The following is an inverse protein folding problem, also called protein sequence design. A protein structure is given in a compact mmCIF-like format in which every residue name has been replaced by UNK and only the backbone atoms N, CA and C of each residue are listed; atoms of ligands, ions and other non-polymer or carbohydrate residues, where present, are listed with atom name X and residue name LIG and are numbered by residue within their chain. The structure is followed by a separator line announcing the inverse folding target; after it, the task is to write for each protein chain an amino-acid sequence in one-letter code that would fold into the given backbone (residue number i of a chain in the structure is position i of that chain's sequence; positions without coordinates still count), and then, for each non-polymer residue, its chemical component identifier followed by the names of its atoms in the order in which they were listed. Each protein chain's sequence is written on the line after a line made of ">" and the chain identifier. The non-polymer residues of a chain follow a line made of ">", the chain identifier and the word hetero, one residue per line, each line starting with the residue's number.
data_IF_497117278144
#
_entry.id   IF_497117278144
#
_cell.length_a   1.000
_cell.length_b   1.000
_cell.length_c   1.000
_cell.angle_alpha   90.00
_cell.angle_beta   90.00
_cell.angle_gamma   90.00
#
_symmetry.space_group_name_H-M   'P 1'
#
loop_
_entity.id
_entity.type
_entity.pdbx_description
1 polymer ?
#
# COMPACT_ATOMS: atom_id res chain seq x y z
N UNK A 1 27.66 -9.88 -13.71
CA UNK A 1 26.28 -9.96 -12.88
C UNK A 1 25.26 -8.96 -13.81
N UNK A 2 24.50 -9.59 -14.74
CA UNK A 2 23.74 -9.23 -15.67
C UNK A 2 22.30 -8.60 -15.16
N UNK A 3 22.65 -7.21 -15.42
CA UNK A 3 21.69 -5.98 -14.72
C UNK A 3 20.08 -5.90 -15.29
N UNK A 4 20.50 -6.44 -17.07
CA UNK A 4 18.93 -6.24 -17.61
C UNK A 4 18.12 -7.22 -17.13
N UNK A 5 18.50 -8.25 -17.08
CA UNK A 5 17.89 -9.59 -16.47
C UNK A 5 17.07 -9.29 -15.26
N UNK A 6 17.89 -9.31 -13.93
CA UNK A 6 17.66 -8.71 -12.77
C UNK A 6 16.28 -7.49 -12.66
N UNK A 7 16.99 -6.76 -13.56
CA UNK A 7 15.55 -5.26 -13.78
C UNK A 7 14.65 -5.70 -14.75
N UNK A 8 14.62 -6.71 -15.20
CA UNK A 8 13.38 -6.81 -15.87
C UNK A 8 12.51 -7.85 -15.28
N UNK A 9 13.13 -8.51 -14.39
CA UNK A 9 12.55 -9.65 -13.33
C UNK A 9 11.86 -9.11 -12.14
N UNK A 10 12.84 -7.94 -11.68
CA UNK A 10 12.12 -7.22 -10.52
C UNK A 10 11.31 -5.99 -11.41
N UNK A 11 11.10 -5.71 -12.13
CA UNK A 11 9.74 -4.69 -12.78
C UNK A 11 8.69 -6.17 -12.89
N UNK A 12 8.69 -6.94 -13.04
CA UNK A 12 7.45 -8.16 -13.89
C UNK A 12 6.75 -8.27 -12.32
N UNK A 13 7.96 -8.50 -11.28
CA UNK A 13 7.63 -9.19 -9.80
C UNK A 13 6.55 -7.76 -9.28
N UNK A 14 7.14 -6.72 -9.77
CA UNK A 14 6.62 -5.17 -8.49
C UNK A 14 5.39 -4.70 -9.71
N UNK A 15 4.81 -5.10 -10.78
CA UNK A 15 3.88 -5.04 -11.53
C UNK A 15 2.35 -5.08 -10.34
N UNK A 16 3.12 -6.42 -9.49
CA UNK A 16 1.73 -6.35 -8.10
C UNK A 16 1.90 -5.48 -7.50
N UNK A 17 2.43 -4.52 -7.26
CA UNK A 17 2.05 -2.94 -6.64
C UNK A 17 1.41 -2.12 -8.13
N UNK A 18 1.52 -2.58 -9.19
CA UNK A 18 0.45 -1.87 -9.86
C UNK A 18 -1.03 -2.40 -9.52
N UNK A 19 -1.17 -3.35 -9.88
CA UNK A 19 -2.66 -4.17 -9.13
C UNK A 19 -3.06 -3.70 -7.70
N UNK A 20 -2.42 -3.83 -6.83
CA UNK A 20 -2.06 -3.51 -5.72
C UNK A 20 -3.29 -1.96 -5.54
N UNK A 21 -2.32 -1.11 -6.08
CA UNK A 21 -2.53 0.10 -6.50
C UNK A 21 -4.05 0.46 -7.03
N UNK A 22 -3.92 -0.17 -8.06
CA UNK A 22 -5.50 -0.07 -9.23
C UNK A 22 -6.58 -0.35 -7.87
N UNK A 23 -6.69 -1.70 -7.64
CA UNK A 23 -7.59 -1.90 -6.33
C UNK A 23 -8.20 -1.37 -5.14
N UNK A 24 -7.24 -0.59 -4.83
CA UNK A 24 -7.18 0.00 -3.53
C UNK A 24 -8.18 1.25 -4.19
N UNK A 25 -8.02 2.26 -5.22
CA UNK A 25 -8.75 3.30 -5.25
C UNK A 25 -9.78 3.15 -6.23
N UNK A 26 -10.02 1.93 -7.17
CA UNK A 26 -11.09 1.52 -8.80
C UNK A 26 -12.34 1.72 -8.23
N UNK A 27 -12.80 1.28 -6.45
CA UNK A 27 -13.95 1.44 -5.97
C UNK A 27 -14.32 2.87 -5.77
N UNK A 28 -13.70 4.38 -5.60
CA UNK A 28 -13.68 5.25 -5.70
C UNK A 28 -14.80 5.76 -7.05
N UNK A 29 -14.85 5.19 -8.14
CA UNK A 29 -15.61 5.75 -8.96
C UNK A 29 -16.48 4.90 -8.86
N UNK A 30 -17.06 3.41 -8.26
CA UNK A 30 -17.94 2.47 -8.51
C UNK A 30 -19.04 2.81 -6.86
N UNK A 31 -18.24 3.73 -5.96
CA UNK A 31 -19.21 4.23 -4.75
C UNK A 31 -20.21 4.08 -4.89
N UNK A 32 -20.53 5.57 -5.31
CA UNK A 32 -22.10 6.09 -5.18
C UNK A 32 -22.66 5.33 -6.28
N UNK A 33 -22.85 4.76 -7.20
CA UNK A 33 -23.39 4.13 -8.10
C UNK A 33 -24.36 2.82 -7.50
N UNK A 34 -23.06 2.54 -6.49
CA UNK A 34 -23.40 0.77 -6.12
C UNK A 34 -24.07 1.32 -4.99
N UNK A 35 -24.09 2.49 -4.47
CA UNK A 35 -24.74 2.70 -2.73
C UNK A 35 -26.24 3.04 -3.34
N UNK A 36 -26.35 3.43 -4.41
CA UNK A 36 -28.08 4.31 -5.42
C UNK A 36 -28.26 2.79 -5.54
N UNK A 37 -27.52 1.80 -6.14
CA UNK A 37 -28.10 0.83 -6.77
C UNK A 37 -28.59 0.13 -6.24
N UNK A 38 -27.82 -0.68 -4.55
CA UNK A 38 -28.33 -1.76 -3.52
C UNK A 38 -28.97 -0.81 -2.62
N UNK A 39 -28.82 0.58 -2.38
CA UNK A 39 -30.19 1.37 -1.54
C UNK A 39 -29.59 1.04 0.14
N UNK A 40 -28.32 0.98 -0.16
CA UNK A 40 -27.58 0.05 1.45
C UNK A 40 -27.63 1.05 2.37
N UNK A 41 -27.79 0.74 3.79
CA UNK A 41 -27.48 1.46 4.54
C UNK A 41 -25.80 2.27 4.70
N UNK A 42 -25.81 3.35 5.23
CA UNK A 42 -24.06 3.78 5.61
C UNK A 42 -23.61 2.82 6.17
N UNK A 43 -23.50 1.98 7.81
CA UNK A 43 -23.21 1.44 8.08
C UNK A 43 -22.59 0.10 6.84
N UNK A 44 -23.69 -0.24 6.62
CA UNK A 44 -23.39 -1.72 5.81
C UNK A 44 -22.42 -1.47 4.42
N UNK A 45 -23.10 -0.31 3.61
CA UNK A 45 -21.95 0.64 3.00
C UNK A 45 -20.43 0.11 2.98
N UNK A 46 -20.13 1.13 4.11
CA UNK A 46 -18.87 1.60 4.69
C UNK A 46 -18.30 -0.28 5.23
N UNK A 47 -19.11 -1.41 5.79
CA UNK A 47 -18.42 -2.34 6.16
C UNK A 47 -18.46 -3.31 5.26
N UNK A 48 -19.50 -3.53 4.38
CA UNK A 48 -19.00 -4.77 3.23
C UNK A 48 -19.24 -4.04 1.75
N UNK A 49 -18.88 -3.15 1.61
CA UNK A 49 -18.69 -2.65 0.06
C UNK A 49 -17.56 -1.65 -0.08
N UNK A 50 -17.19 -1.11 1.18
CA UNK A 50 -16.08 0.37 1.23
C UNK A 50 -15.14 -0.84 1.76
N UNK A 51 -14.88 -1.31 2.56
CA UNK A 51 -14.15 -1.97 3.44
C UNK A 51 -13.35 -3.21 3.50
N UNK A 52 -14.37 -4.25 2.76
CA UNK A 52 -14.17 -5.48 2.67
C UNK A 52 -12.68 -6.23 1.95
N UNK A 53 -12.17 -5.13 1.00
CA UNK A 53 -10.79 -5.58 0.40
C UNK A 53 -9.85 -5.68 1.24
N UNK A 54 -10.23 -4.11 2.33
CA UNK A 54 -9.04 -4.26 3.40
C UNK A 54 -9.16 -5.24 4.53
N UNK A 55 -10.24 -5.62 5.00
CA UNK A 55 -10.14 -6.98 5.58
C UNK A 55 -9.70 -7.72 5.12
N UNK A 56 -9.92 -8.05 3.63
CA UNK A 56 -8.90 -9.26 2.69
C UNK A 56 -7.33 -8.89 3.27
N UNK A 57 -6.81 -7.67 2.98
CA UNK A 57 -5.86 -7.41 3.07
C UNK A 57 -4.84 -7.36 4.73
N UNK A 58 -5.79 -7.19 5.51
CA UNK A 58 -5.36 -7.63 6.58
C UNK A 58 -4.77 -9.12 6.54
N UNK A 59 -5.25 -9.98 6.51
CA UNK A 59 -5.76 -11.25 6.35
C UNK A 59 -4.79 -12.32 5.61
N UNK A 60 -4.60 -11.32 4.25
CA UNK A 60 -3.29 -11.79 3.14
C UNK A 60 -1.91 -11.23 3.59
N UNK A 61 -1.83 -10.21 4.22
CA UNK A 61 -1.02 -9.73 4.32
C UNK A 61 -0.11 -9.86 5.92
N UNK A 62 -1.13 -10.65 6.98
CA UNK A 62 -0.38 -11.97 7.92
C UNK A 62 -0.25 -13.14 7.97
N UNK A 63 -0.93 -13.00 6.72
CA UNK A 63 -1.00 -15.02 6.25
C UNK A 63 0.30 -14.75 4.67
N UNK A 64 0.13 -14.55 4.46
CA UNK A 64 1.00 -14.22 2.88
C UNK A 64 2.56 -14.95 2.84
N UNK A 65 3.31 -15.09 4.20
CA UNK A 65 4.07 -15.12 4.20
C UNK A 65 4.17 -17.28 4.01
N UNK A 66 3.41 -17.46 4.36
CA UNK A 66 2.98 -19.05 4.43
C UNK A 66 2.88 -19.34 3.20
N UNK A 67 2.09 -19.56 1.83
CA UNK A 67 1.96 -19.75 0.58
C UNK A 67 3.83 -18.97 -0.06
N UNK A 68 4.58 -18.25 0.64
CA UNK A 68 5.66 -17.90 -0.34
C UNK A 68 6.97 -19.14 -0.06
N UNK A 69 6.89 -19.33 1.52
CA UNK A 69 7.87 -20.93 2.12
C UNK A 69 6.96 -21.92 1.61
N UNK A 70 5.90 -22.16 1.42
CA UNK A 70 5.25 -23.40 0.99
C UNK A 70 5.57 -23.78 -0.29
N UNK A 71 5.30 -22.93 -1.46
CA UNK A 71 5.02 -23.38 -3.32
C UNK A 71 5.95 -22.37 -3.60
N UNK A 72 6.41 -21.29 -2.79
CA UNK A 72 7.82 -20.89 -3.53
C UNK A 72 6.67 -19.60 -4.14
N UNK A 73 7.99 -18.44 -3.83
CA UNK A 73 7.82 -16.94 -4.42
C UNK A 73 6.57 -16.52 -5.64
N UNK A 74 7.59 -17.62 -6.90
CA UNK A 74 6.86 -17.14 -8.28
C UNK A 74 5.22 -17.51 -8.45
N UNK A 75 4.91 -19.17 -7.73
CA UNK A 75 4.01 -19.60 -7.68
C UNK A 75 2.81 -18.99 -6.25
N UNK A 76 3.37 -18.41 -5.44
CA UNK A 76 2.38 -17.05 -4.57
C UNK A 76 2.35 -15.96 -5.37
N UNK A 77 3.07 -15.44 -6.52
CA UNK A 77 2.77 -14.23 -6.96
C UNK A 77 1.91 -14.29 -8.47
N UNK A 78 1.63 -15.83 -9.12
CA UNK A 78 0.99 -16.42 -9.74
C UNK A 78 -0.52 -16.52 -9.31
N UNK A 79 -1.05 -17.26 -7.86
CA UNK A 79 -1.97 -17.08 -7.04
C UNK A 79 -2.63 -15.55 -6.57
N UNK A 80 -1.49 -14.43 -6.46
CA UNK A 80 -2.11 -13.07 -6.19
C UNK A 80 -2.11 -12.52 -7.78
N UNK A 81 -2.08 -12.60 -8.61
CA UNK A 81 -2.29 -12.41 -10.13
C UNK A 81 -3.95 -13.17 -10.33
N UNK A 82 -4.22 -14.25 -10.38
CA UNK A 82 -5.38 -15.28 -10.06
C UNK A 82 -6.48 -14.25 -9.15
N UNK A 83 -6.02 -13.99 -7.82
CA UNK A 83 -6.84 -13.50 -7.19
C UNK A 83 -7.44 -11.53 -7.37
N UNK A 84 -6.20 -10.87 -8.04
CA UNK A 84 -6.93 -10.22 -8.93
C UNK A 84 -7.59 -9.88 -9.90
N UNK A 85 -7.14 -11.35 -10.66
CA UNK A 85 -8.93 -11.60 -11.97
C UNK A 85 -9.79 -11.52 -11.28
N UNK A 86 -9.85 -12.81 -10.28
CA UNK A 86 -11.49 -13.15 -9.63
C UNK A 86 -11.70 -12.37 -9.12
N UNK A 87 -11.23 -11.56 -8.37
CA UNK A 87 -11.78 -9.90 -7.81
C UNK A 87 -12.22 -9.38 -8.79
N UNK A 88 -11.63 -8.47 -9.73
CA UNK A 88 -11.93 -7.36 -10.85
C UNK A 88 -13.45 -8.18 -11.79
N UNK A 89 -13.27 -9.49 -12.02
CA UNK A 89 -14.30 -10.01 -13.19
C UNK A 89 -15.43 -10.37 -12.01
N UNK A 90 -15.17 -11.07 -10.68
CA UNK A 90 -16.42 -11.01 -9.82
C UNK A 90 -17.09 -9.69 -9.25
N UNK A 91 -16.65 -9.05 -8.68
CA UNK A 91 -16.72 -7.72 -8.56
C UNK A 91 -17.71 -6.84 -9.84
N UNK A 92 -17.31 -7.10 -10.84
CA UNK A 92 -18.01 -6.55 -12.51
C UNK A 92 -19.46 -6.81 -12.44
N UNK A 93 -19.61 -8.04 -12.46
CA UNK A 93 -20.38 -9.23 -12.44
C UNK A 93 -21.77 -9.79 -11.04
N UNK A 94 -21.25 -9.07 -10.12
CA UNK A 94 -21.50 -9.45 -8.85
C UNK A 94 -23.09 -8.81 -8.84
N UNK A 95 -24.20 -9.44 -8.69
CA UNK A 95 -25.83 -9.11 -8.42
C UNK A 95 -26.25 -8.29 -7.16
N UNK A 96 -25.40 -8.94 -5.88
CA UNK A 96 -25.66 -8.49 -5.02
C UNK A 96 -24.88 -7.82 -3.72
N UNK A 97 -25.08 -7.20 -3.08
CA UNK A 97 -23.87 -6.76 -2.45
C UNK A 97 -22.70 -7.93 -1.56
N UNK A 98 -23.66 -8.98 -1.33
CA UNK A 98 -22.78 -10.01 -0.36
C UNK A 98 -21.70 -10.81 -1.28
N UNK A 99 -22.45 -10.71 -2.59
CA UNK A 99 -21.33 -11.21 -3.55
C UNK A 99 -20.04 -10.58 -4.20
N UNK A 100 -20.60 -8.94 -4.21
CA UNK A 100 -19.67 -7.87 -4.20
C UNK A 100 -18.96 -7.92 -3.61
N UNK A 101 -18.90 -7.98 -2.01
CA UNK A 101 -18.07 -7.84 -1.18
C UNK A 101 -17.32 -9.46 -0.94
N UNK A 102 -17.40 -10.51 -1.03
CA UNK A 102 -17.14 -11.82 -1.25
C UNK A 102 -15.60 -11.29 -2.28
N UNK A 103 -16.12 -11.15 -3.74
CA UNK A 103 -14.74 -11.12 -4.20
C UNK A 103 -14.36 -9.63 -4.31
N UNK A 104 -14.50 -8.86 -3.60
CA UNK A 104 -13.88 -7.56 -3.07
C UNK A 104 -12.84 -8.31 -2.18
N UNK A 105 -13.35 -9.08 -1.06
CA UNK A 105 -12.42 -9.55 0.04
C UNK A 105 -11.30 -10.53 -0.15
N UNK A 106 -11.38 -11.67 -1.63
CA UNK A 106 -10.15 -11.73 -2.64
C UNK A 106 -9.38 -11.13 -2.86
N UNK A 107 -9.71 -9.89 -3.75
CA UNK A 107 -9.19 -8.95 -3.88
C UNK A 107 -7.77 -8.58 -3.38
N UNK A 108 -8.62 -8.08 -1.99
CA UNK A 108 -7.83 -7.71 -1.19
C UNK A 108 -6.80 -9.02 0.04
N UNK A 109 -7.44 -9.95 -0.56
CA UNK A 109 -6.21 -10.83 0.36
C UNK A 109 -5.12 -10.90 -0.96
N UNK A 110 -5.06 -10.74 -2.15
CA UNK A 110 -4.34 -10.68 -3.20
C UNK A 110 -3.59 -9.30 -2.81
N UNK A 111 -3.95 -8.66 -2.42
CA UNK A 111 -3.20 -6.99 -1.97
C UNK A 111 -2.03 -7.81 -1.01
N UNK A 112 -2.80 -8.15 0.36
CA UNK A 112 -1.89 -8.15 1.08
C UNK A 112 -0.80 -9.05 1.18
N UNK A 113 -1.17 -10.18 0.80
CA UNK A 113 -0.03 -10.65 0.14
C UNK A 113 0.56 -10.86 -0.70
N UNK A 114 0.55 -9.52 -1.40
CA UNK A 114 1.43 -8.91 -2.84
C UNK A 114 2.80 -7.92 -1.89
N UNK A 115 2.57 -7.56 -0.92
CA UNK A 115 3.35 -6.89 0.12
C UNK A 115 4.24 -7.15 0.39
N UNK A 116 3.97 -9.22 0.66
CA UNK A 116 5.09 -9.54 1.34
C UNK A 116 5.84 -10.41 -0.09
N UNK A 117 4.95 -10.87 -1.26
CA UNK A 117 5.44 -11.72 -1.89
C UNK A 117 6.35 -10.94 -2.79
N UNK A 118 6.35 -9.69 -3.77
CA UNK A 118 6.84 -9.33 -4.54
C UNK A 118 7.75 -8.60 -3.59
N UNK A 119 8.44 -7.76 -2.61
CA UNK A 119 9.47 -7.36 -2.11
C UNK A 119 10.38 -8.40 -1.50
N UNK A 120 9.81 -9.54 -1.19
CA UNK A 120 10.63 -10.52 -1.04
C UNK A 120 11.08 -11.16 -2.07
N UNK A 121 10.47 -11.75 -3.07
CA UNK A 121 11.44 -12.36 -4.79
C UNK A 121 12.17 -10.93 -5.01
N UNK A 122 12.18 -9.99 -5.12
CA UNK A 122 12.93 -8.51 -5.56
C UNK A 122 13.78 -8.98 -4.68
N UNK A 123 14.22 -8.80 -3.22
CA UNK A 123 15.39 -8.80 -2.27
C UNK A 123 16.00 -10.20 -2.51
N UNK A 124 15.48 -11.52 -2.96
CA UNK A 124 16.30 -12.40 -3.33
C UNK A 124 16.77 -12.57 -4.38
N UNK A 125 16.43 -12.36 -5.56
CA UNK A 125 17.54 -11.84 -6.77
C UNK A 125 18.39 -10.61 -6.88
N UNK A 126 17.97 -9.45 -6.47
CA UNK A 126 18.92 -8.34 -5.81
C UNK A 126 20.07 -8.88 -5.44
N UNK A 127 21.18 -8.08 -6.06
CA UNK A 127 22.50 -7.88 -5.07
C UNK A 127 22.18 -6.76 -3.74
N UNK A 128 23.49 -6.04 -2.92
CA UNK A 128 23.25 -5.53 -1.48
C UNK A 128 22.83 -3.92 -2.54
N UNK A 129 23.83 -3.71 -3.62
CA UNK A 129 23.86 -2.33 -3.84
C UNK A 129 22.68 -1.68 -4.72
N UNK A 130 22.00 -2.33 -5.51
CA UNK A 130 20.88 -2.46 -5.86
C UNK A 130 19.28 -2.46 -5.39
N UNK A 131 19.28 -3.50 -4.53
CA UNK A 131 18.11 -3.82 -3.65
C UNK A 131 17.12 -2.81 -2.80
N UNK A 132 17.46 -1.99 -2.44
CA UNK A 132 16.75 -0.89 -2.56
C UNK A 132 16.12 -0.12 -3.26
N UNK A 133 16.47 0.35 -4.38
CA UNK A 133 16.04 1.03 -5.97
C UNK A 133 14.79 -0.56 -6.65
N UNK A 134 15.25 -1.30 -6.55
CA UNK A 134 14.61 -2.67 -7.30
C UNK A 134 13.58 -2.59 -6.25
N UNK A 135 13.88 -2.77 -5.13
CA UNK A 135 11.89 -2.79 -4.47
C UNK A 135 11.68 -1.31 -4.35
N UNK A 136 12.14 0.18 -4.54
CA UNK A 136 11.26 1.19 -4.77
C UNK A 136 10.28 1.02 -5.95
N UNK A 137 10.45 0.28 -7.02
CA UNK A 137 10.02 0.01 -8.11
C UNK A 137 8.32 -0.91 -7.84
N UNK A 138 8.33 -1.62 -6.36
CA UNK A 138 6.95 -2.19 -6.23
C UNK A 138 6.44 -0.60 -5.87
N UNK A 139 7.03 0.19 -4.71
CA UNK A 139 6.14 1.16 -4.43
C UNK A 139 5.71 2.25 -5.50
N UNK A 140 6.65 2.67 -6.38
CA UNK A 140 6.42 3.44 -8.00
C UNK A 140 5.50 2.89 -8.58
N UNK A 141 4.72 1.35 -8.49
CA UNK A 141 3.78 0.62 -9.07
C UNK A 141 2.72 0.78 -8.47
N UNK A 142 2.41 0.96 -7.06
CA UNK A 142 1.40 1.31 -5.95
C UNK A 142 1.02 2.27 -6.67
N UNK A 143 1.78 3.55 -6.80
CA UNK A 143 1.23 4.92 -6.93
C UNK A 143 0.38 5.31 -8.33
N UNK A 144 1.68 4.66 -9.43
CA UNK A 144 0.75 4.37 -10.53
C UNK A 144 -0.33 3.83 -10.79
N UNK A 145 -0.34 2.51 -9.95
CA UNK A 145 -2.13 1.81 -10.31
C UNK A 145 -3.26 3.05 -9.84
N UNK A 146 -2.71 3.47 -8.40
CA UNK A 146 -3.73 4.70 -8.04
C UNK A 146 -4.15 5.61 -9.49
N UNK A 147 -3.14 6.54 -9.75
CA UNK A 147 -3.21 7.31 -11.24
C UNK A 147 -4.18 6.43 -12.27
N UNK A 148 -3.57 5.34 -12.88
CA UNK A 148 -4.31 4.40 -13.75
C UNK A 148 -6.11 4.38 -13.39
N UNK A 149 -5.81 4.14 -12.27
CA UNK A 149 -7.78 3.47 -11.55
C UNK A 149 -7.98 4.69 -11.79
N UNK A 150 -7.49 5.86 -11.09
CA UNK A 150 -8.37 7.45 -11.19
C UNK A 150 -8.45 7.85 -12.39
N UNK A 151 -7.86 7.39 -13.49
CA UNK A 151 -7.68 7.72 -15.06
C UNK A 151 -8.73 7.21 -15.40
N UNK A 152 -9.01 5.78 -15.58
CA UNK A 152 -9.44 4.98 -16.04
C UNK A 152 -11.23 4.69 -15.39
N UNK A 153 -11.49 5.22 -14.31
CA UNK A 153 -13.01 5.89 -13.75
C UNK A 153 -13.10 6.73 -14.25
N UNK A 154 -12.47 7.88 -14.52
CA UNK A 154 -12.71 8.93 -15.54
C UNK A 154 -13.07 8.79 -16.60
N UNK A 155 -12.59 8.10 -17.49
CA UNK A 155 -12.78 7.61 -19.32
C UNK A 155 -13.74 6.33 -18.98
N UNK A 156 -14.13 5.60 -18.49
CA UNK A 156 -14.88 4.76 -18.26
C UNK A 156 -16.29 5.25 -17.53
N UNK A 157 -16.46 6.81 -17.29
CA UNK A 157 -17.87 7.39 -16.95
C UNK A 157 -18.44 7.45 -17.56
N UNK A 158 -19.85 7.12 -17.99
CA UNK A 158 -21.21 7.09 -18.57
C UNK A 158 -21.01 5.68 -19.95
N UNK A 159 -19.56 5.42 -19.81
CA UNK A 159 -19.86 4.00 -20.43
C UNK A 159 -20.97 2.74 -20.47
N UNK A 160 -21.64 2.50 -20.63
CA UNK A 160 -22.92 1.70 -19.77
C UNK A 160 -24.07 2.27 -19.70
N UNK A 161 -23.69 3.38 -19.34
CA UNK A 161 -24.84 4.36 -18.60
C UNK A 161 -25.23 3.81 -17.36
N UNK A 162 -26.28 3.35 -16.36
CA UNK A 162 -25.86 3.07 -15.43
C UNK A 162 -25.10 1.07 -14.62
N UNK A 163 -24.74 1.19 -15.80
CA UNK A 163 -23.85 -0.20 -15.77
C UNK A 163 -22.56 0.22 -15.53
N UNK A 164 -22.07 1.74 -15.77
CA UNK A 164 -20.58 1.76 -15.96
C UNK A 164 -19.45 1.43 -14.67
N UNK A 165 -20.01 1.49 -13.34
CA UNK A 165 -18.93 1.24 -12.43
C UNK A 165 -18.53 -0.26 -12.54
N UNK A 166 -19.43 -1.32 -13.62
CA UNK A 166 -19.13 -2.83 -13.36
C UNK A 166 -17.79 -2.91 -14.31
N UNK A 167 -17.79 -2.08 -15.45
CA UNK A 167 -16.52 -1.39 -16.51
C UNK A 167 -14.93 -0.98 -15.84
N UNK A 168 -15.64 -0.37 -14.82
CA UNK A 168 -14.59 0.46 -13.96
C UNK A 168 -13.86 -0.41 -13.11
N UNK A 169 -14.68 -1.41 -12.61
CA UNK A 169 -14.10 -2.40 -11.78
C UNK A 169 -13.60 -3.66 -12.65
N UNK A 170 -14.30 -3.98 -13.61
CA UNK A 170 -13.65 -5.16 -14.43
C UNK A 170 -12.60 -4.74 -15.51
N UNK A 171 -11.99 -3.74 -15.72
CA UNK A 171 -10.92 -3.45 -16.05
C UNK A 171 -9.72 -3.83 -15.99
N UNK A 172 -9.62 -3.82 -14.76
CA UNK A 172 -8.52 -4.54 -13.66
C UNK A 172 -8.25 -5.71 -14.14
N UNK A 173 -9.08 -6.63 -14.62
CA UNK A 173 -8.81 -7.97 -15.26
C UNK A 173 -7.72 -8.33 -16.33
N UNK A 174 -7.81 -7.14 -17.11
CA UNK A 174 -6.85 -6.84 -17.98
C UNK A 174 -5.55 -6.68 -17.59
N UNK A 175 -4.65 -5.53 -16.78
CA UNK A 175 -3.85 -5.61 -16.54
C UNK A 175 -3.33 -7.07 -15.51
N UNK A 176 -4.25 -7.75 -14.75
CA UNK A 176 -4.12 -8.87 -13.94
C UNK A 176 -3.91 -10.08 -14.97
N UNK A 177 -3.95 -10.35 -16.18
CA UNK A 177 -4.07 -11.04 -17.08
C UNK A 177 -2.50 -11.31 -17.67
N UNK A 178 -2.09 -9.83 -17.67
CA UNK A 178 -0.71 -9.41 -18.25
C UNK A 178 -0.26 -9.72 -17.14
N UNK A 179 0.08 -9.02 -16.01
CA UNK A 179 0.78 -9.46 -14.82
C UNK A 179 1.05 -10.87 -14.50
N UNK A 180 0.30 -12.09 -14.67
CA UNK A 180 0.44 -13.62 -14.73
C UNK A 180 0.76 -14.61 -15.56
N UNK A 181 0.82 -13.58 -16.93
CA UNK A 181 1.31 -14.29 -18.01
C UNK A 181 3.11 -13.68 -18.00
N UNK A 182 3.17 -12.63 -17.35
CA UNK A 182 4.56 -12.09 -17.54
C UNK A 182 5.41 -12.98 -16.23
N UNK A 183 4.73 -13.28 -14.73
CA UNK A 183 5.33 -13.99 -14.46
C UNK A 183 5.69 -14.87 -14.20
N UNK A 184 4.65 -16.09 -15.40
CA UNK A 184 4.97 -16.97 -15.83
C UNK A 184 6.31 -17.36 -15.97
N UNK A 185 6.58 -16.33 -16.43
CA UNK A 185 8.79 -16.55 -17.20
C UNK A 185 9.30 -15.83 -15.97
N UNK A 186 8.91 -15.57 -15.14
CA UNK A 186 9.83 -14.81 -14.07
C UNK A 186 10.62 -16.50 -13.24
N UNK A 187 11.77 -16.68 -13.06
CA UNK A 187 12.63 -17.87 -12.97
C UNK A 187 11.99 -18.33 -11.25
N UNK A 188 11.98 -19.47 -10.49
CA UNK A 188 11.98 -19.72 -9.09
C UNK A 188 13.25 -18.46 -8.42
N UNK A 189 12.71 -18.43 -6.92
CA UNK A 189 13.76 -17.55 -6.03
C UNK A 189 15.03 -18.80 -5.71
N UNK A 190 16.35 -18.37 -6.61
CA UNK A 190 17.24 -19.74 -5.85
C UNK A 190 17.49 -19.18 -4.83
N UNK A 191 17.31 -18.79 -3.67
CA UNK A 191 17.38 -18.72 -2.25
C UNK A 191 16.15 -19.63 -1.50
N UNK A 192 15.24 -19.66 -2.11
CA UNK A 192 13.89 -20.20 -1.99
C UNK A 192 14.26 -21.99 -2.43
N UNK A 193 14.68 -21.93 -3.51
CA UNK A 193 14.96 -23.64 -4.00
C UNK A 193 16.08 -24.28 -3.14
N UNK A 194 17.08 -23.44 -2.67
CA UNK A 194 18.03 -23.75 -1.57
C UNK A 194 17.77 -24.49 -0.70
N UNK A 195 16.87 -23.10 0.32
CA UNK A 195 16.73 -23.57 2.08
C UNK A 195 15.21 -24.20 2.30
N UNK A 196 14.14 -24.34 1.05
CA UNK A 196 12.75 -24.77 1.33
C UNK A 196 12.72 -26.45 0.21
N UNK A 197 13.31 -26.36 -0.77
CA UNK A 197 13.04 -27.48 -1.43
C UNK A 197 14.80 -28.21 -1.77
N UNK A 198 15.38 -27.71 -1.01
CA UNK A 198 17.32 -28.60 -0.68
C UNK A 198 17.61 -28.70 -2.81
N UNK A 199 17.19 -28.15 -3.65
CA UNK A 199 17.00 -28.07 -5.28
C UNK A 199 18.46 -27.36 -5.80
N UNK A 200 19.73 -27.28 -4.99
CA UNK A 200 20.90 -26.60 -5.16
C UNK A 200 20.93 -26.79 -6.38
N UNK A 201 20.83 -27.60 -7.60
CA UNK A 201 21.31 -27.81 -8.74
C UNK A 201 20.33 -26.84 -9.72
N UNK A 202 18.89 -26.82 -9.59
CA UNK A 202 18.18 -25.63 -10.27
C UNK A 202 18.24 -24.22 -10.12
N UNK A 203 18.84 -23.62 -8.36
CA UNK A 203 19.44 -22.81 -7.95
C UNK A 203 20.52 -22.53 -8.48
N UNK A 204 21.08 -23.09 -8.62
CA UNK A 204 22.90 -23.17 -9.65
C UNK A 204 22.46 -22.69 -11.26
N UNK A 205 21.35 -23.21 -11.57
CA UNK A 205 21.06 -23.33 -13.47
C UNK A 205 20.63 -21.57 -13.51
N UNK A 206 19.65 -20.70 -12.44
CA UNK A 206 19.03 -19.72 -11.94
C UNK A 206 20.30 -18.52 -11.61
N UNK A 207 21.07 -19.00 -11.12
CA UNK A 207 22.38 -18.23 -10.29
C UNK A 207 23.38 -17.97 -11.55
N UNK A 208 23.94 -18.80 -12.41
CA UNK A 208 24.33 -18.33 -13.75
C UNK A 208 23.48 -17.70 -14.74
N UNK A 209 22.63 -17.47 -14.71
CA UNK A 209 21.78 -16.03 -15.52
C UNK A 209 22.48 -15.04 -15.19
N UNK A 210 22.40 -15.05 -14.09
CA UNK A 210 22.89 -13.13 -13.39
C UNK A 210 24.26 -13.41 -12.93
N UNK A 211 24.57 -13.92 -12.14
CA UNK A 211 26.06 -14.02 -11.67
C UNK A 211 27.37 -14.67 -13.07
N UNK A 212 28.25 -14.50 -13.00
CA UNK A 212 29.53 -15.04 -13.26
C UNK A 212 29.78 -16.61 -12.43
N UNK A 213 30.21 -17.36 -13.14
CA UNK A 213 30.20 -18.91 -12.57
C UNK A 213 31.33 -18.74 -10.96
N UNK A 214 32.45 -17.85 -11.12
CA UNK A 214 33.09 -17.50 -10.07
C UNK A 214 32.45 -17.77 -9.09
N UNK A 215 31.29 -16.81 -8.83
CA UNK A 215 30.98 -16.38 -7.85
C UNK A 215 29.66 -16.97 -7.17
N UNK A 216 29.05 -18.26 -7.85
CA UNK A 216 27.71 -19.00 -7.73
C UNK A 216 28.42 -19.72 -6.58
N UNK A 217 29.19 -20.32 -6.26
CA UNK A 217 30.12 -21.21 -5.05
C UNK A 217 29.62 -20.27 -4.15
N UNK A 218 30.36 -19.15 -3.79
CA UNK A 218 30.16 -18.22 -2.73
C UNK A 218 28.76 -17.97 -2.14
N UNK A 219 28.03 -17.38 -3.48
CA UNK A 219 26.81 -17.50 -3.16
C UNK A 219 25.74 -18.73 -2.41
N UNK A 220 25.83 -19.30 -3.08
CA UNK A 220 24.85 -20.84 -2.76
C UNK A 220 25.43 -21.09 -1.23
N UNK A 221 26.86 -21.27 -0.45
CA UNK A 221 26.84 -20.87 0.45
C UNK A 221 26.91 -19.92 1.22
N UNK A 222 26.56 -18.62 0.71
CA UNK A 222 26.03 -17.46 1.73
C UNK A 222 24.35 -17.77 2.18
N UNK A 223 23.96 -18.10 1.33
CA UNK A 223 22.00 -18.41 1.43
C UNK A 223 22.32 -19.69 2.55
N UNK A 224 23.09 -21.00 2.15
CA UNK A 224 22.97 -21.81 3.38
C UNK A 224 23.60 -21.59 4.44
N UNK A 225 25.04 -20.28 4.56
CA UNK A 225 24.55 -19.97 6.36
C UNK A 225 23.57 -19.18 6.78
N UNK A 226 23.15 -18.58 5.68
CA UNK A 226 21.93 -17.82 6.51
C UNK A 226 20.60 -18.66 7.62
N UNK A 227 20.36 -19.34 6.95
CA UNK A 227 19.53 -20.36 7.34
C UNK A 227 19.28 -20.56 9.01
N UNK A 228 20.63 -20.52 9.75
CA UNK A 228 20.60 -21.07 11.24
C UNK A 228 20.43 -19.46 12.34
N UNK A 229 19.65 -18.33 11.75
CA UNK A 229 19.69 -17.35 12.74
C UNK A 229 18.39 -17.64 13.55
N UNK A 230 18.54 -17.72 15.13
CA UNK A 230 17.39 -18.32 15.95
C UNK A 230 16.35 -16.81 15.58
N UNK A 231 15.26 -17.23 15.74
CA UNK A 231 14.24 -16.54 15.66
C UNK A 231 14.23 -16.15 17.79
N UNK A 232 14.00 -15.01 17.95
CA UNK A 232 13.67 -14.67 19.11
C UNK A 232 12.01 -14.42 18.93
N UNK A 233 11.71 -13.98 20.33
CA UNK A 233 10.18 -13.48 20.55
C UNK A 233 10.42 -12.25 20.24
N UNK A 234 9.32 -11.36 19.52
CA UNK A 234 8.79 -10.13 19.90
C UNK A 234 8.61 -9.55 21.17
N UNK A 235 7.85 -10.32 21.82
CA UNK A 235 7.41 -10.21 23.06
C UNK A 235 8.45 -10.85 24.22
N UNK A 236 9.69 -10.24 23.73
CA UNK A 236 10.23 -10.74 24.96
C UNK A 236 10.23 -9.63 25.98
N UNK A 237 9.85 -8.72 25.83
CA UNK A 237 9.85 -7.25 26.67
C UNK A 237 11.17 -6.70 26.08
N UNK A 238 12.12 -6.95 25.63
CA UNK A 238 13.31 -6.30 25.14
C UNK A 238 12.66 -5.08 24.02
N UNK A 239 12.18 -5.10 23.45
CA UNK A 239 11.20 -4.85 21.81
C UNK A 239 10.33 -3.68 22.69
N UNK A 240 10.21 -3.05 23.54
CA UNK A 240 8.53 -2.74 23.53
C UNK A 240 8.62 -1.41 23.25
N UNK A 241 9.91 -0.69 23.09
CA UNK A 241 9.99 0.31 22.59
C UNK A 241 9.67 0.72 20.93
N UNK A 242 10.26 -0.47 20.30
CA UNK A 242 10.50 -0.21 19.03
C UNK A 242 9.15 -0.78 18.46
N UNK A 243 7.90 -1.83 19.10
CA UNK A 243 6.48 -1.82 19.04
C UNK A 243 5.62 -0.91 19.04
N UNK A 244 5.86 -0.20 20.10
CA UNK A 244 5.13 1.16 20.18
C UNK A 244 5.91 2.14 19.25
N UNK A 245 6.76 2.49 18.70
CA UNK A 245 7.30 2.99 17.91
C UNK A 245 6.39 2.95 16.38
N UNK A 246 6.50 1.34 16.34
CA UNK A 246 5.94 0.88 15.13
C UNK A 246 4.09 0.72 15.01
N UNK A 247 3.69 0.56 16.59
CA UNK A 247 2.46 0.76 16.05
C UNK A 247 1.73 2.04 16.04
N UNK A 248 2.73 3.60 16.64
CA UNK A 248 2.54 4.79 16.80
C UNK A 248 2.64 5.26 15.03
N UNK A 249 3.77 4.68 14.65
CA UNK A 249 3.59 5.40 13.14
C UNK A 249 2.44 4.59 12.40
N UNK A 250 2.31 3.62 12.25
CA UNK A 250 1.34 2.94 12.12
C UNK A 250 -0.40 3.23 11.87
N UNK A 251 -0.27 3.48 13.25
CA UNK A 251 -1.93 4.26 13.35
C UNK A 251 -1.95 5.36 13.15
N UNK A 252 -1.02 6.47 12.93
CA UNK A 252 -0.76 7.88 12.76
C UNK A 252 -0.95 7.81 11.19
N UNK A 253 -0.49 7.19 10.73
CA UNK A 253 -0.52 6.73 9.12
C UNK A 253 -2.17 6.66 9.11
N UNK A 254 -3.11 5.67 9.74
CA UNK A 254 -4.04 5.92 9.35
C UNK A 254 -5.29 7.06 9.63
N UNK A 255 -4.96 7.89 10.64
CA UNK A 255 -5.47 8.60 11.39
C UNK A 255 -4.89 10.21 10.82
N UNK A 256 -4.27 9.84 9.62
CA UNK A 256 -4.26 10.95 8.84
C UNK A 256 -5.18 11.38 7.91
N UNK A 257 -6.28 10.79 8.06
CA UNK A 257 -7.28 10.69 6.64
C UNK A 257 -6.72 9.84 5.23
N UNK A 258 -5.78 9.45 5.30
CA UNK A 258 -5.06 9.21 3.85
C UNK A 258 -6.25 8.36 3.01
N UNK A 259 -6.69 7.03 3.56
CA UNK A 259 -7.36 6.25 2.91
C UNK A 259 -8.90 6.57 2.96
N UNK A 260 -9.44 7.11 3.55
CA UNK A 260 -10.51 8.61 3.80
C UNK A 260 -10.89 8.99 2.24
N UNK A 261 -9.51 10.17 1.79
CA UNK A 261 -9.34 10.88 1.14
C UNK A 261 -9.43 9.86 -0.20
N UNK A 262 -8.45 9.27 -0.47
CA UNK A 262 -8.29 8.06 -1.33
C UNK A 262 -9.65 7.23 -1.68
N UNK A 263 -10.26 6.39 -0.81
CA UNK A 263 -11.50 5.46 -1.68
C UNK A 263 -12.58 6.45 -1.42
N UNK A 264 -12.96 7.60 -0.83
CA UNK A 264 -14.00 8.97 -1.00
C UNK A 264 -13.93 10.37 -1.74
N UNK A 265 -12.65 10.18 -2.45
CA UNK A 265 -12.07 11.48 -3.53
C UNK A 265 -13.20 11.96 -4.18
N UNK A 266 -14.12 11.05 -5.07
CA UNK A 266 -15.27 11.71 -5.75
C UNK A 266 -16.31 12.33 -5.09
N UNK A 267 -16.70 11.33 -3.92
CA UNK A 267 -17.73 11.74 -2.98
C UNK A 267 -17.45 13.08 -2.12
N UNK A 268 -16.36 13.21 -1.48
CA UNK A 268 -15.94 14.21 -0.75
C UNK A 268 -15.46 15.70 -1.84
N UNK A 269 -15.42 15.71 -3.03
CA UNK A 269 -15.37 16.80 -4.42
C UNK A 269 -16.91 17.12 -4.42
N UNK A 270 -17.78 15.96 -4.41
CA UNK A 270 -19.25 16.65 -4.91
C UNK A 270 -20.33 16.94 -3.90
N UNK A 271 -19.31 16.30 -2.81
CA UNK A 271 -20.22 17.43 -1.27
C UNK A 271 -19.49 18.39 -0.98
N UNK A 272 -18.78 19.15 -1.85
CA UNK A 272 -18.32 20.26 -2.32
C UNK A 272 -18.75 21.35 -2.84
N UNK A 273 -19.49 20.16 -3.64
CA UNK A 273 -20.22 21.20 -4.92
C UNK A 273 -19.65 21.44 -6.61
N UNK A 274 -18.62 20.04 -6.61
CA UNK A 274 -18.50 19.48 -7.86
C UNK A 274 -19.10 19.00 -8.54
N UNK A 275 -19.44 19.10 -10.04
CA UNK A 275 -20.55 18.20 -10.45
C UNK A 275 -19.26 16.59 -11.09
N UNK A 276 -20.21 15.18 -10.93
CA UNK A 276 -19.35 14.21 -11.21
C UNK A 276 -18.22 14.00 -12.02
N UNK A 277 -18.53 14.10 -13.08
CA UNK A 277 -17.42 14.09 -14.16
C UNK A 277 -15.97 14.83 -13.37
N UNK A 278 -16.42 16.10 -13.10
CA UNK A 278 -15.12 17.11 -12.83
C UNK A 278 -14.54 16.55 -10.92
N UNK A 279 -15.33 15.68 -10.67
CA UNK A 279 -14.96 15.07 -9.54
C UNK A 279 -13.48 14.02 -10.27
N UNK A 280 -14.58 13.19 -10.72
CA UNK A 280 -13.36 12.00 -11.25
C UNK A 280 -12.24 12.70 -12.07
N UNK A 281 -12.69 13.79 -13.03
CA UNK A 281 -11.46 14.46 -13.28
C UNK A 281 -9.97 14.61 -12.28
N UNK A 282 -11.10 15.47 -11.45
CA UNK A 282 -10.10 16.17 -9.89
C UNK A 282 -9.32 15.27 -9.21
N UNK A 283 -10.27 13.51 -9.15
CA UNK A 283 -9.35 12.73 -8.82
C UNK A 283 -7.77 12.19 -9.35
N UNK A 284 -8.33 12.37 -11.11
CA UNK A 284 -6.58 11.93 -11.24
C UNK A 284 -5.86 13.16 -10.82
N UNK A 285 -6.00 14.30 -10.89
CA UNK A 285 -5.08 15.17 -10.31
C UNK A 285 -4.15 14.85 -9.08
N UNK A 286 -5.45 14.14 -8.12
CA UNK A 286 -5.13 13.57 -6.89
C UNK A 286 -3.99 12.49 -6.98
N UNK A 287 -4.30 11.30 -8.15
CA UNK A 287 -3.14 10.08 -8.61
C UNK A 287 -1.60 11.04 -9.21
N UNK A 288 -2.07 11.82 -9.91
CA UNK A 288 -0.80 12.21 -10.16
C UNK A 288 -0.10 13.28 -9.19
N UNK A 289 -0.32 13.61 -8.41
CA UNK A 289 0.34 14.02 -7.38
C UNK A 289 0.59 13.60 -6.24
N UNK A 290 0.37 12.05 -6.06
CA UNK A 290 0.89 11.12 -5.03
C UNK A 290 1.91 10.61 -5.60
N UNK A 291 1.57 10.16 -7.60
CA UNK A 291 2.99 9.74 -7.84
C UNK A 291 4.20 10.78 -7.81
N UNK A 292 3.63 12.03 -8.31
CA UNK A 292 5.04 12.58 -8.21
C UNK A 292 6.05 13.10 -7.01
N UNK A 293 4.86 13.36 -5.89
CA UNK A 293 5.41 13.36 -4.49
C UNK A 293 5.77 12.45 -3.82
N UNK A 294 5.72 11.11 -4.53
CA UNK A 294 6.05 9.72 -3.95
C UNK A 294 7.48 9.66 -4.42
N UNK A 295 7.62 10.04 -5.90
CA UNK A 295 9.00 9.98 -6.43
C UNK A 295 9.92 11.26 -5.98
N UNK A 296 9.54 12.44 -5.60
CA UNK A 296 10.21 13.00 -4.76
C UNK A 296 10.66 13.12 -3.37
N UNK A 297 10.22 12.12 -2.47
CA UNK A 297 9.92 11.68 -1.31
C UNK A 297 11.07 10.20 -1.29
N UNK A 298 11.16 9.63 -2.05
CA UNK A 298 11.93 8.27 -1.90
C UNK A 298 13.14 8.76 -2.37
N UNK A 299 13.60 9.91 -2.99
CA UNK A 299 14.87 10.79 -3.44
C UNK A 299 15.41 11.53 -2.20
N UNK A 300 14.41 11.83 -1.45
CA UNK A 300 14.40 13.14 -0.05
C UNK A 300 14.64 12.06 0.92
N UNK A 301 14.02 10.86 1.35
CA UNK A 301 14.57 10.04 2.59
C UNK A 301 15.67 10.07 2.55
N UNK A 302 16.78 9.82 1.43
CA UNK A 302 18.37 9.41 1.77
C UNK A 302 19.23 10.48 2.06
N UNK A 303 18.35 11.63 1.49
CA UNK A 303 19.46 12.89 1.99
C UNK A 303 19.15 13.56 3.16
N UNK A 304 17.69 13.85 3.13
CA UNK A 304 17.06 14.35 4.78
C UNK A 304 17.44 13.47 6.18
N UNK A 305 16.77 12.21 5.78
CA UNK A 305 16.56 11.92 6.71
C UNK A 305 15.06 11.31 7.01
N UNK A 306 14.60 10.26 7.85
CA UNK A 306 13.11 9.75 8.02
C UNK A 306 12.28 10.53 8.86
N UNK A 307 13.12 11.08 9.93
CA UNK A 307 12.61 12.31 11.14
C UNK A 307 12.21 13.41 10.73
N UNK A 308 13.06 13.95 9.38
CA UNK A 308 13.35 15.45 8.92
C UNK A 308 11.89 15.45 8.06
N UNK A 309 11.43 14.51 7.21
CA UNK A 309 10.12 14.38 6.57
C UNK A 309 9.47 13.86 6.91
N UNK A 310 9.14 13.23 7.76
CA UNK A 310 8.12 12.90 8.86
C UNK A 310 7.37 14.19 9.56
N UNK A 311 8.56 15.28 10.16
CA UNK A 311 8.53 16.67 10.87
C UNK A 311 7.44 17.63 9.49
N UNK A 312 7.87 17.43 8.63
CA UNK A 312 7.69 18.35 7.10
C UNK A 312 5.78 17.99 6.82
N UNK A 313 6.09 16.68 6.49
CA UNK A 313 5.09 15.77 6.11
C UNK A 313 3.70 16.26 6.85
N UNK A 314 4.14 15.92 8.36
CA UNK A 314 2.65 16.40 9.69
C UNK A 314 2.80 17.72 9.84
N UNK A 315 3.67 19.03 9.14
CA UNK A 315 3.16 20.58 9.18
C UNK A 315 2.42 20.54 8.02
N UNK A 316 2.59 19.95 7.00
CA UNK A 316 1.31 20.16 5.89
C UNK A 316 0.26 19.32 5.59
N UNK A 317 0.51 18.37 6.45
CA UNK A 317 -0.73 17.49 7.19
C UNK A 317 -1.35 18.33 7.78
N UNK A 318 -1.16 19.36 9.05
CA UNK A 318 -2.19 19.88 10.25
C UNK A 318 -2.67 20.98 9.04
N UNK A 319 -2.09 22.24 8.51
CA UNK A 319 -2.33 23.11 7.42
C UNK A 319 -3.54 22.57 6.47
N UNK A 320 -2.88 21.60 5.53
CA UNK A 320 -4.02 21.12 4.54
C UNK A 320 -5.50 20.73 4.99
N UNK A 321 -5.23 19.82 6.44
CA UNK A 321 -6.74 19.81 7.02
C UNK A 321 -7.64 20.60 7.34
N UNK A 322 -6.65 21.11 8.32
CA UNK A 322 -7.22 22.49 8.96
C UNK A 322 -7.84 23.24 7.82
N UNK A 323 -7.57 23.46 6.67
CA UNK A 323 -7.92 24.17 5.48
C UNK A 323 -9.24 23.82 4.69
N UNK A 324 -9.06 22.03 4.56
CA UNK A 324 -10.24 21.41 4.19
C UNK A 324 -11.22 21.81 5.01
N UNK A 325 -11.28 21.29 6.41
CA UNK A 325 -12.03 21.16 7.11
C UNK A 325 -13.13 23.04 7.10
N UNK A 326 -12.44 24.02 6.93
CA UNK A 326 -12.30 25.43 7.00
C UNK A 326 -13.32 25.62 5.85
N UNK A 327 -12.61 25.05 4.47
CA UNK A 327 -13.37 25.14 3.15
C UNK A 327 -14.97 24.35 3.28
N UNK A 328 -15.14 23.39 3.81
CA UNK A 328 -16.30 23.09 4.34
C UNK A 328 -17.32 23.80 5.14
N UNK A 329 -16.98 23.97 6.34
CA UNK A 329 -17.75 24.87 7.23
C UNK A 329 -18.31 26.40 6.55
N UNK A 330 -17.29 27.19 5.63
CA UNK A 330 -17.81 28.17 5.29
C UNK A 330 -18.28 28.06 4.04
N UNK A 331 -18.40 26.83 3.08
CA UNK A 331 -18.55 26.68 1.89
C UNK A 331 -17.83 27.35 0.48
N UNK A 332 -16.21 27.17 0.84
CA UNK A 332 -15.50 27.93 0.07
C UNK A 332 -16.11 27.15 -1.27
N UNK A 333 -15.48 28.13 -2.55
CA UNK A 333 -15.25 27.17 -3.91
C UNK A 333 -14.02 25.42 -3.80
N UNK A 334 -15.15 24.86 -4.58
CA UNK A 334 -14.62 23.55 -4.65
C UNK A 334 -13.01 23.59 -5.34
N UNK A 335 -12.41 24.36 -6.14
CA UNK A 335 -11.03 24.47 -6.54
C UNK A 335 -10.45 25.02 -5.13
N UNK A 336 -10.75 26.07 -4.26
CA UNK A 336 -9.88 25.83 -3.43
C UNK A 336 -9.72 24.49 -2.40
N UNK A 337 -10.82 23.77 -1.97
CA UNK A 337 -10.86 22.95 -1.23
C UNK A 337 -9.95 21.76 -2.18
N UNK A 338 -10.08 21.77 -3.72
CA UNK A 338 -9.22 21.03 -4.21
C UNK A 338 -7.64 21.08 -4.00
N UNK A 339 -7.11 22.41 -3.93
CA UNK A 339 -5.95 22.41 -4.00
C UNK A 339 -5.13 22.25 -2.68
N UNK A 340 -6.19 22.57 -1.27
CA UNK A 340 -5.32 21.42 -0.37
C UNK A 340 -5.89 20.39 0.38
N UNK A 341 -6.60 19.55 -0.72
CA UNK A 341 -6.15 18.25 -0.77
C UNK A 341 -4.94 17.76 -1.55
N UNK A 342 -4.77 18.41 -2.52
CA UNK A 342 -3.72 18.60 -2.89
C UNK A 342 -2.36 18.83 -2.14
N UNK A 343 -2.64 19.20 -1.52
CA UNK A 343 -0.99 19.76 -0.53
C UNK A 343 -1.11 18.82 0.23
N UNK A 344 -2.45 18.01 1.15
CA UNK A 344 -2.52 17.08 1.40
C UNK A 344 -1.73 15.30 1.03
N UNK A 345 -2.21 15.24 -0.18
CA UNK A 345 -1.46 14.64 -0.75
C UNK A 345 -0.14 14.38 -0.66
N UNK A 346 0.52 15.52 -1.15
CA UNK A 346 1.49 15.71 -1.38
C UNK A 346 2.29 15.91 -0.07
N UNK A 347 2.09 16.50 0.99
CA UNK A 347 2.35 16.12 2.25
C UNK A 347 2.50 14.64 2.45
N UNK A 348 1.30 13.70 2.36
CA UNK A 348 1.27 11.99 2.76
C UNK A 348 2.40 11.48 1.84
N UNK A 349 2.54 11.80 0.60
CA UNK A 349 3.24 11.45 0.16
C UNK A 349 4.94 11.29 0.00
N UNK A 350 5.23 12.82 0.57
CA UNK A 350 6.70 12.96 0.99
C UNK A 350 6.88 12.14 2.10
N UNK A 351 5.83 12.43 3.08
CA UNK A 351 6.01 12.31 4.97
C UNK A 351 6.10 10.69 4.57
N UNK A 352 4.42 10.64 5.55
CA UNK A 352 4.08 9.23 5.77
C UNK A 352 4.43 7.89 4.92
N UNK A 353 3.55 7.94 3.36
CA UNK A 353 4.11 7.59 2.42
C UNK A 353 5.42 6.87 1.94
N UNK A 354 6.43 7.65 2.17
CA UNK A 354 7.28 7.22 1.86
C UNK A 354 8.62 6.93 2.80
N UNK A 355 8.17 7.31 4.35
CA UNK A 355 9.15 6.95 5.46
C UNK A 355 8.82 5.64 6.24
N UNK A 356 6.98 5.27 6.06
CA UNK A 356 6.92 4.08 7.35
C UNK A 356 7.38 2.92 7.04
N UNK A 357 7.66 2.52 6.07
CA UNK A 357 7.81 1.24 5.58
C UNK A 357 9.25 1.10 5.83
N UNK A 358 10.13 2.26 5.69
CA UNK A 358 11.58 1.87 5.62
C UNK A 358 11.79 1.72 7.45
N UNK A 359 11.23 3.19 7.99
CA UNK A 359 11.40 3.16 9.41
C UNK A 359 10.77 2.16 10.18
N UNK A 360 9.39 1.46 9.81
CA UNK A 360 9.46 -0.13 10.32
C UNK A 360 10.74 -0.87 10.28
N UNK A 361 11.03 -1.06 9.25
CA UNK A 361 11.72 -1.97 8.82
C UNK A 361 13.47 -1.90 9.46
N UNK A 362 13.75 -0.28 9.47
CA UNK A 362 14.86 -0.30 10.02
C UNK A 362 15.12 -0.14 11.86
N UNK A 363 13.68 -0.09 12.52
CA UNK A 363 13.71 0.12 14.26
C UNK A 363 14.09 -1.65 14.64
N UNK A 364 13.80 -2.54 14.00
CA UNK A 364 13.92 -3.92 14.83
C UNK A 364 15.12 -4.51 14.27
N UNK A 365 15.65 -5.39 15.31
CA UNK A 365 17.13 -6.16 14.37
C UNK A 365 16.99 -7.13 13.92
N UNK A 366 17.72 -7.81 12.87
CA UNK A 366 17.43 -8.69 12.35
C UNK A 366 16.56 -10.03 12.71
N UNK A 367 17.35 -10.27 14.18
CA UNK A 367 16.57 -11.54 14.75
C UNK A 367 14.45 -11.35 15.06
N UNK A 368 14.16 -10.21 14.83
CA UNK A 368 12.91 -10.13 14.99
C UNK A 368 11.94 -8.97 13.77
N UNK A 369 13.10 -8.70 12.86
CA UNK A 369 12.41 -7.64 12.04
C UNK A 369 11.04 -7.84 10.83
N UNK A 370 11.15 -9.17 11.18
CA UNK A 370 10.13 -9.56 10.13
C UNK A 370 8.99 -9.51 11.06
N UNK A 371 8.96 -10.20 12.28
CA UNK A 371 7.75 -10.13 13.29
C UNK A 371 7.00 -8.73 13.61
N UNK A 372 8.50 -7.62 13.66
CA UNK A 372 8.29 -6.18 13.92
C UNK A 372 7.65 -5.64 12.75
N UNK A 373 7.89 -6.10 11.87
CA UNK A 373 7.29 -5.70 9.92
C UNK A 373 5.51 -5.57 9.52
N UNK A 374 5.89 -7.22 10.45
CA UNK A 374 4.47 -7.62 10.57
C UNK A 374 3.43 -7.21 11.03
N UNK A 375 3.67 -6.82 11.96
CA UNK A 375 3.09 -5.99 13.64
C UNK A 375 2.57 -4.70 12.95
N UNK A 376 3.23 -3.82 12.73
CA UNK A 376 3.19 -2.29 11.64
C UNK A 376 2.18 -2.66 10.70
N UNK A 377 2.18 -3.87 10.15
CA UNK A 377 1.55 -3.89 8.32
C UNK A 377 0.20 -4.04 9.18
N UNK A 378 -0.04 -5.48 9.85
CA UNK A 378 -1.11 -5.64 10.84
C UNK A 378 -2.10 -4.04 11.26
N UNK A 379 -1.57 -3.21 12.26
CA UNK A 379 -1.70 -2.01 12.75
C UNK A 379 -2.44 -1.24 11.39
N UNK A 380 -1.52 -1.14 10.55
CA UNK A 380 -1.74 -0.18 9.65
C UNK A 380 -3.04 -0.63 8.43
N UNK A 381 -3.14 -2.09 8.26
CA UNK A 381 -4.77 -2.13 7.55
C UNK A 381 -5.63 -2.72 8.35
N UNK A 382 -5.38 -2.83 9.60
CA UNK A 382 -6.93 -3.08 10.54
C UNK A 382 -7.62 -1.58 10.79
N UNK A 383 -6.36 -0.19 10.68
CA UNK A 383 -6.81 0.97 11.01
C UNK A 383 -7.31 1.52 9.80
N UNK A 384 -7.26 1.41 8.82
CA UNK A 384 -7.21 1.54 7.42
C UNK A 384 -8.86 0.85 7.20
N UNK A 385 -9.12 -0.68 7.75
CA UNK A 385 -10.38 -1.22 7.13
C UNK A 385 -11.37 -0.32 8.45
N UNK A 386 -10.85 -0.12 9.78
CA UNK A 386 -11.70 0.81 10.08
C UNK A 386 -12.02 1.86 10.23
N UNK A 387 -11.31 2.89 9.33
CA UNK A 387 -11.91 3.95 9.17
C UNK A 387 -12.61 3.81 7.74
N UNK A 388 -12.42 3.20 6.89
CA UNK A 388 -13.11 3.00 5.75
C UNK A 388 -14.57 2.95 5.79
N UNK A 389 -14.48 1.91 6.90
CA UNK A 389 -16.18 1.01 7.56
C UNK A 389 -16.34 1.72 7.96
N UNK A 390 -15.98 2.75 9.18
CA UNK A 390 -17.12 3.58 9.93
C UNK A 390 -17.34 5.20 8.78
N UNK A 391 -16.94 5.47 8.28
CA UNK A 391 -16.62 6.67 7.39
C UNK A 391 -18.03 7.52 6.82
N UNK A 392 -18.78 5.90 5.94
CA UNK A 392 -19.74 6.38 5.78
C UNK A 392 -21.32 6.68 6.68
N UNK A 393 -21.00 6.28 7.94
CA UNK A 393 -21.96 6.46 9.35
C UNK A 393 -21.44 7.79 9.50
N UNK A 394 -20.48 8.06 9.55
CA UNK A 394 -19.97 9.52 10.17
C UNK A 394 -20.72 10.40 9.37
N UNK A 395 -20.22 10.53 8.30
CA UNK A 395 -20.87 11.29 7.15
C UNK A 395 -22.05 11.43 7.34
N UNK A 396 -22.80 10.34 7.42
CA UNK A 396 -23.97 10.65 7.49
C UNK A 396 -24.65 11.44 8.83
N UNK A 397 -23.69 11.12 9.65
CA UNK A 397 -24.39 11.92 11.12
C UNK A 397 -23.68 13.05 11.01
N UNK A 398 -23.07 13.31 10.57
CA UNK A 398 -23.09 14.83 10.35
C UNK A 398 -23.46 15.37 9.09
N UNK A 399 -24.67 15.81 8.61
CA UNK A 399 -25.69 16.08 7.54
C UNK A 399 -24.58 15.86 5.89
N UNK A 400 -24.22 14.75 5.77
CA UNK A 400 -22.96 14.90 4.45
C UNK A 400 -22.20 15.76 4.61
N UNK A 401 -21.55 16.57 5.80
CA UNK A 401 -20.47 17.84 5.86
C UNK A 401 -19.26 17.10 6.03
N UNK A 402 -18.23 16.73 5.70
CA UNK A 402 -17.01 15.85 6.01
C UNK A 402 -16.16 17.15 6.77
N UNK A 403 -16.30 18.40 6.96
CA UNK A 403 -15.80 19.38 7.19
C UNK A 403 -15.29 18.78 9.13
N UNK A 404 -15.66 18.51 9.94
CA UNK A 404 -15.44 17.84 11.21
C UNK A 404 -14.27 16.48 11.30
N UNK A 405 -14.77 15.82 10.19
CA UNK A 405 -13.53 14.49 9.82
C UNK A 405 -12.08 15.26 9.53
N UNK A 406 -12.43 16.41 8.82
CA UNK A 406 -10.86 16.68 8.57
C UNK A 406 -10.05 17.76 9.61
N UNK A 407 -10.83 17.92 10.77
CA UNK A 407 -10.47 18.76 12.05
C UNK A 407 -10.13 17.90 12.80
N UNK A 408 -10.63 16.74 13.05
CA UNK A 408 -10.74 15.22 13.79
C UNK A 408 -9.29 15.02 13.51
N UNK A 409 -8.89 14.77 11.89
CA UNK A 409 -7.50 14.29 11.57
C UNK A 409 -6.33 15.20 11.51
N UNK A 410 -6.54 16.47 11.38
CA UNK A 410 -5.75 17.74 11.45
C UNK A 410 -5.19 17.24 13.11
N UNK A 411 -6.18 17.19 14.04
CA UNK A 411 -5.86 17.10 15.72
C UNK A 411 -4.90 15.93 15.23
N UNK A 412 -5.42 14.67 15.01
CA UNK A 412 -4.40 13.14 15.20
C UNK A 412 -3.23 13.98 14.48
N UNK A 413 -3.05 14.89 13.74
CA UNK A 413 -1.82 14.94 12.78
C UNK A 413 -0.95 15.71 13.87
N UNK A 414 -1.33 16.63 14.74
CA UNK A 414 -0.63 17.43 15.32
C UNK A 414 -0.10 16.76 16.75
N UNK A 415 -1.16 15.21 17.14
CA UNK A 415 -0.49 14.16 17.70
C UNK A 415 0.52 13.32 17.28
N UNK A 416 0.69 13.39 15.76
CA UNK A 416 1.85 13.18 15.20
C UNK A 416 3.01 13.54 15.08
N UNK A 417 3.06 15.19 15.06
CA UNK A 417 3.83 15.98 15.32
C UNK A 417 4.44 15.81 16.61
N UNK A 418 4.00 15.69 17.51
CA UNK A 418 4.04 15.52 18.91
C UNK A 418 5.06 14.28 18.77
N UNK A 419 4.88 13.07 18.67
CA UNK A 419 5.32 12.24 18.68
C UNK A 419 6.77 11.68 17.74
N UNK A 420 6.60 12.56 16.65
CA UNK A 420 7.79 12.68 15.88
C UNK A 420 8.72 13.47 16.76
N UNK A 421 8.13 14.12 17.13
CA UNK A 421 9.31 15.44 17.84
C UNK A 421 10.49 14.93 19.20
N UNK A 422 9.31 14.15 20.04
CA UNK A 422 9.34 13.62 21.42
C UNK A 422 10.22 12.04 21.55
N UNK A 423 9.55 11.25 20.57
CA UNK A 423 10.00 9.78 20.23
C UNK A 423 10.39 9.30 19.14
N UNK A 424 10.28 9.89 18.12
CA UNK A 424 10.85 9.09 17.19
C UNK A 424 12.11 9.16 16.33
N UNK A 425 13.12 8.23 16.68
CA UNK A 425 14.71 8.22 16.64
C UNK A 425 14.82 9.16 14.82
N UNK A 426 15.79 9.16 14.92
CA UNK A 426 16.16 9.66 13.51
C UNK A 426 17.37 7.86 13.06
N UNK A 427 17.30 7.53 12.11
CA UNK A 427 17.44 6.48 11.79
C UNK A 427 18.45 6.03 10.15
N UNK A 428 18.33 7.08 9.68
CA UNK A 428 19.47 7.34 8.74
C UNK A 428 21.24 7.30 8.91
N UNK A 429 21.52 6.29 8.49
CA UNK A 429 23.23 6.30 8.51
C UNK A 429 23.48 5.58 9.73
N UNK A 430 22.96 4.75 10.51
CA UNK A 430 22.73 4.35 11.55
C UNK A 430 22.44 2.52 11.44
N UNK A 431 23.43 1.59 12.16
CA UNK A 431 23.64 0.55 11.96
C UNK A 431 22.94 0.10 12.96
N UNK A 432 22.14 -1.22 12.58
CA UNK A 432 20.76 -2.04 13.43
C UNK A 432 21.24 -2.16 14.71
N UNK A 433 22.89 -2.42 14.68
CA UNK A 433 23.76 -3.20 15.54
C UNK A 433 23.98 -1.77 16.55
N UNK A 434 23.75 -0.61 16.16
CA UNK A 434 24.61 0.73 16.40
C UNK A 434 23.46 1.25 17.51
N UNK A 435 21.90 0.80 17.53
CA UNK A 435 20.66 1.38 17.80
C UNK A 435 20.09 1.22 19.08
N UNK A 436 20.90 1.90 19.83
CA UNK A 436 20.89 2.08 21.65
C UNK A 436 19.37 2.72 21.44
N UNK A 437 18.87 1.91 21.57
CA UNK A 437 17.42 2.41 22.07
C UNK A 437 17.41 2.66 23.74
N UNK A 438 17.66 4.37 24.14
CA UNK A 438 17.52 4.19 25.75
C UNK A 438 16.25 3.85 26.53
N UNK A 439 16.21 2.99 27.39
CA UNK A 439 14.88 2.00 27.82
C UNK A 439 14.71 3.47 28.77
#
# INVERSE_FOLDING_TARGET
>A
MDKKKIFNWSITVALAGFLFGFDTVVISGANLPIKELWNTSPIFHGVFIMSMALWGTVLGSLFGSIPCDKIGRKNTLIWIGILFFISALGSAIAWDPYSFSFFRFIGGVGVGASTVASPTYISEISNKESRGRLVALYQFNIVFGILIAYFSNYLLQGFGGDIDWRYMLGIEAIPAIFYIIFVLKVPNSPRWLILYRGDTQKAKEILKQIYPETEISKRIAQIKSSADKKNSSIFSGLFNFQITLAFLIAFFNQLSGINFVLYYAPEILQSAGLAANDSLMSSVSIGFVNLLFTMFGLRLIDKYGRRYLMKIGSIGYIISLISIGFCFIYSLNSYVLLIFILIFIASHAIGQGTVIWVFISEIFPNSVRAKGQSLGTATHWVFAALITAITPYVINMLDNNPGMIFYFFGFMMILQLVFVLKMMPETKGISLEEMKFNS
#
